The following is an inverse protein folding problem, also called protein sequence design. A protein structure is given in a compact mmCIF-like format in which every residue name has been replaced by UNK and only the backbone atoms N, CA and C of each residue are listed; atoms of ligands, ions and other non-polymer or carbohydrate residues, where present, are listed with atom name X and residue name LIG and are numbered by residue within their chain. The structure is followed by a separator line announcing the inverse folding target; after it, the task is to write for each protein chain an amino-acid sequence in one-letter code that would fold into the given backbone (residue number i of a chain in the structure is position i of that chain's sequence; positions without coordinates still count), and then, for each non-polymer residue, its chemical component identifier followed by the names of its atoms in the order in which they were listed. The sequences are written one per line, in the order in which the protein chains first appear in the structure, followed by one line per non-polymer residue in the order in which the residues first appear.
data_IF_901466897920
#
_entry.id   IF_901466897920
#
_cell.length_a   1.000
_cell.length_b   1.000
_cell.length_c   1.000
_cell.angle_alpha   90.00
_cell.angle_beta   90.00
_cell.angle_gamma   90.00
#
_symmetry.space_group_name_H-M   'P 1'
#
loop_
_entity.id
_entity.type
_entity.pdbx_description
1 polymer ?
#
# COMPACT_ATOMS: atom_id res chain seq x y z
N UNK A 1 28.44 77.19 15.80
CA UNK A 1 27.04 76.95 15.02
C UNK A 1 27.45 75.38 14.69
N UNK A 2 26.90 74.74 15.56
CA UNK A 2 27.20 73.15 15.58
C UNK A 2 26.19 71.97 15.09
N UNK A 3 26.11 71.66 13.90
CA UNK A 3 25.66 70.96 12.91
C UNK A 3 25.45 69.67 13.60
N UNK A 4 24.82 68.79 14.20
CA UNK A 4 24.75 67.33 14.69
C UNK A 4 24.30 66.63 13.31
N UNK A 5 24.85 65.91 12.98
CA UNK A 5 24.38 64.47 11.95
C UNK A 5 24.20 63.48 12.54
N UNK A 6 23.11 63.25 13.15
CA UNK A 6 22.21 62.29 13.73
C UNK A 6 22.43 60.86 12.36
N UNK A 7 23.38 59.88 12.40
CA UNK A 7 23.11 58.99 11.85
C UNK A 7 21.97 57.71 12.31
N UNK A 8 21.34 57.48 11.21
CA UNK A 8 20.09 56.59 11.16
C UNK A 8 20.50 55.36 11.06
N UNK A 9 21.17 54.58 11.90
CA UNK A 9 21.51 53.38 11.49
C UNK A 9 19.98 52.36 11.29
N UNK A 10 19.65 51.86 9.92
CA UNK A 10 18.55 51.08 9.51
C UNK A 10 19.03 49.82 9.69
N UNK A 11 18.70 49.45 10.63
CA UNK A 11 18.39 47.61 10.41
C UNK A 11 17.61 46.97 9.82
N UNK A 12 17.97 46.49 8.96
CA UNK A 12 17.08 45.42 8.14
C UNK A 12 17.45 44.33 8.70
N UNK A 13 16.42 43.96 9.67
CA UNK A 13 16.40 42.39 10.21
C UNK A 13 16.10 41.47 9.01
N UNK A 14 17.19 41.16 8.71
CA UNK A 14 16.46 39.85 7.33
C UNK A 14 15.72 38.87 8.40
N UNK A 15 14.87 38.41 8.31
CA UNK A 15 14.04 37.16 8.92
C UNK A 15 13.92 36.39 7.75
N UNK A 16 14.91 35.34 7.95
CA UNK A 16 15.22 34.19 7.31
C UNK A 16 13.82 32.95 8.10
N UNK A 17 13.20 33.27 7.16
CA UNK A 17 12.12 32.52 7.39
C UNK A 17 12.30 30.72 6.81
N UNK A 18 12.43 30.18 8.01
CA UNK A 18 12.84 28.78 7.95
C UNK A 18 11.33 28.26 6.87
N UNK A 19 11.14 27.69 5.92
CA UNK A 19 10.01 27.12 5.78
C UNK A 19 10.10 26.12 6.32
N UNK A 20 9.95 25.23 7.12
CA UNK A 20 9.58 23.70 8.04
C UNK A 20 9.11 23.57 6.71
N UNK A 21 9.68 22.65 6.23
CA UNK A 21 9.22 21.33 5.08
C UNK A 21 8.73 20.34 6.39
N UNK A 22 8.12 20.22 7.04
CA UNK A 22 7.35 19.36 7.42
C UNK A 22 7.06 18.20 6.20
N UNK A 23 8.18 17.59 6.55
CA UNK A 23 8.08 15.99 6.03
C UNK A 23 7.13 14.94 6.66
N UNK A 24 6.10 14.90 5.60
CA UNK A 24 5.35 14.71 6.39
C UNK A 24 5.89 12.60 6.20
N UNK A 25 6.30 12.24 6.98
CA UNK A 25 6.54 10.61 6.87
C UNK A 25 5.17 10.21 7.08
N UNK A 26 4.44 9.71 5.95
CA UNK A 26 3.50 8.79 5.96
C UNK A 26 4.01 7.53 5.69
N UNK A 27 3.88 7.12 7.28
CA UNK A 27 4.51 5.97 7.36
C UNK A 27 3.47 5.20 7.45
N UNK A 28 3.79 4.34 6.14
CA UNK A 28 2.58 3.50 5.83
C UNK A 28 2.16 2.39 6.73
N UNK A 29 1.06 2.52 7.37
CA UNK A 29 0.05 1.80 8.30
C UNK A 29 1.26 1.75 9.65
N UNK A 30 1.90 3.19 10.32
CA UNK A 30 3.09 3.34 10.97
C UNK A 30 4.09 2.11 11.40
N UNK A 31 4.20 1.48 9.99
CA UNK A 31 4.90 -0.06 10.07
C UNK A 31 6.47 1.25 10.72
N UNK A 32 7.01 0.57 11.99
CA UNK A 32 8.51 1.37 11.99
C UNK A 32 9.04 0.09 11.58
N UNK A 33 10.00 0.53 10.71
CA UNK A 33 11.01 -0.66 10.15
C UNK A 33 12.23 -0.07 11.11
N UNK A 34 11.46 -1.24 12.73
CA UNK A 34 11.98 -1.96 13.94
C UNK A 34 12.71 -2.78 12.76
N UNK A 35 14.38 -2.85 12.79
CA UNK A 35 15.30 -3.92 11.88
C UNK A 35 14.38 -4.96 12.02
N UNK A 36 14.09 -5.30 10.70
CA UNK A 36 13.38 -6.75 10.16
C UNK A 36 14.65 -7.84 10.90
N UNK A 37 14.59 -8.39 11.57
CA UNK A 37 15.70 -9.64 12.29
C UNK A 37 14.77 -11.13 11.68
N UNK A 38 13.26 -10.74 11.38
CA UNK A 38 12.59 -12.14 11.17
C UNK A 38 11.74 -11.75 9.52
N UNK A 39 11.74 -12.39 8.51
CA UNK A 39 11.23 -12.59 7.36
C UNK A 39 9.81 -12.02 7.97
N UNK A 40 8.75 -11.37 7.40
CA UNK A 40 7.53 -11.44 7.21
C UNK A 40 6.76 -10.69 6.26
N UNK A 41 5.35 -11.18 6.60
CA UNK A 41 4.55 -11.22 5.71
C UNK A 41 4.31 -9.93 5.43
N UNK A 42 4.36 -9.10 4.19
CA UNK A 42 4.21 -7.68 4.22
C UNK A 42 3.05 -7.36 3.02
N UNK A 43 2.51 -8.02 2.28
CA UNK A 43 1.47 -8.01 1.05
C UNK A 43 0.75 -9.23 1.23
N UNK A 44 -0.66 -9.39 1.14
CA UNK A 44 -1.45 -10.26 0.65
C UNK A 44 -2.58 -10.28 0.04
N UNK A 45 -2.77 -11.13 -0.69
CA UNK A 45 -4.55 -10.88 -2.02
C UNK A 45 -5.11 -12.43 -1.27
N UNK A 46 -6.43 -12.22 -0.87
CA UNK A 46 -7.17 -13.42 -0.90
C UNK A 46 -8.18 -13.16 -2.03
N UNK A 47 -9.07 -14.08 -2.69
CA UNK A 47 -9.56 -13.61 -3.58
C UNK A 47 -10.98 -15.22 -2.52
N UNK A 48 -11.45 -14.90 -2.62
CA UNK A 48 -13.21 -16.33 -2.13
C UNK A 48 -13.80 -16.40 -3.08
N UNK A 49 -14.45 -17.18 -2.95
CA UNK A 49 -15.70 -18.17 -3.80
C UNK A 49 -16.47 -17.01 -4.14
N UNK A 50 -17.65 -17.03 -5.08
CA UNK A 50 -18.54 -16.60 -5.63
C UNK A 50 -19.96 -17.90 -5.88
N UNK A 51 -21.30 -17.48 -6.09
CA UNK A 51 -21.99 -17.86 -6.69
C UNK A 51 -21.44 -18.43 -8.26
N UNK A 52 -20.47 -19.06 -8.87
CA UNK A 52 -20.44 -19.24 -9.98
C UNK A 52 -18.85 -19.85 -9.64
N UNK A 53 -18.24 -19.30 -11.03
CA UNK A 53 -16.75 -19.54 -11.49
C UNK A 53 -15.90 -18.44 -10.87
N UNK A 54 -15.47 -17.84 -9.80
CA UNK A 54 -14.59 -17.16 -9.51
C UNK A 54 -13.57 -17.33 -9.41
N UNK A 55 -12.42 -17.16 -9.93
CA UNK A 55 -10.96 -17.44 -9.35
C UNK A 55 -10.68 -17.21 -8.04
N UNK A 56 -10.63 -18.42 -7.27
CA UNK A 56 -10.21 -18.95 -6.05
C UNK A 56 -8.71 -18.95 -5.72
N UNK A 57 -7.97 -17.62 -5.40
CA UNK A 57 -6.58 -17.98 -4.87
C UNK A 57 -6.34 -16.69 -3.99
N UNK A 58 -4.87 -17.05 -3.43
CA UNK A 58 -3.89 -16.49 -2.32
C UNK A 58 -2.53 -16.39 -2.76
N UNK A 59 -2.94 -14.79 -2.51
CA UNK A 59 -0.81 -14.40 -2.81
C UNK A 59 -0.40 -13.82 -1.48
N UNK A 60 0.62 -14.36 -1.06
CA UNK A 60 1.61 -13.36 -0.27
C UNK A 60 2.55 -12.88 -0.62
N UNK A 61 3.71 -11.89 -0.07
CA UNK A 61 4.54 -11.06 0.13
C UNK A 61 5.13 -10.83 0.75
N UNK A 62 6.50 -11.58 1.00
CA UNK A 62 7.45 -11.25 2.17
C UNK A 62 8.56 -10.21 1.84
N UNK A 63 9.13 -10.03 2.88
CA UNK A 63 9.69 -8.70 3.45
C UNK A 63 11.35 -9.28 2.93
N UNK A 64 11.40 -10.42 2.48
CA UNK A 64 12.69 -11.01 1.47
C UNK A 64 12.36 -11.62 0.31
N UNK A 65 11.11 -10.67 0.07
CA UNK A 65 10.65 -10.52 -1.79
C UNK A 65 10.27 -11.76 -2.20
N UNK A 66 10.12 -12.71 -1.01
CA UNK A 66 9.36 -14.20 -2.38
C UNK A 66 8.18 -14.06 -1.89
N UNK A 67 7.44 -14.41 -2.70
CA UNK A 67 5.67 -14.47 -3.37
C UNK A 67 5.58 -16.29 -3.22
N UNK A 68 4.69 -16.16 -2.65
CA UNK A 68 3.60 -17.20 -2.71
C UNK A 68 2.38 -17.76 -3.23
N UNK A 69 2.16 -18.18 -4.15
CA UNK A 69 0.56 -18.31 -4.92
C UNK A 69 -0.03 -19.37 -4.30
N UNK A 70 -0.90 -20.09 -4.41
CA UNK A 70 -1.94 -20.76 -3.60
C UNK A 70 -3.04 -20.56 -4.63
N UNK A 71 -3.26 -21.40 -6.06
CA UNK A 71 -4.36 -21.67 -6.35
C UNK A 71 -5.29 -22.55 -6.17
N UNK A 72 -6.60 -22.51 -6.12
CA UNK A 72 -7.71 -23.90 -5.60
C UNK A 72 -8.86 -23.82 -6.80
N UNK A 73 -9.30 -22.63 -7.22
CA UNK A 73 -10.17 -23.51 -7.80
C UNK A 73 -10.70 -22.20 -8.93
N UNK A 74 -11.28 -22.54 -10.30
CA UNK A 74 -11.83 -21.80 -11.31
C UNK A 74 -10.29 -20.82 -11.72
N UNK A 75 -9.15 -21.42 -11.34
CA UNK A 75 -7.75 -20.72 -11.90
C UNK A 75 -7.02 -21.49 -13.20
N UNK A 76 -5.92 -20.83 -13.61
CA UNK A 76 -5.30 -21.30 -14.60
C UNK A 76 -4.12 -22.61 -14.06
N UNK A 77 -3.78 -21.91 -12.93
CA UNK A 77 -2.58 -23.22 -12.19
C UNK A 77 -3.21 -23.41 -10.94
N UNK A 78 -3.62 -24.26 -10.42
CA UNK A 78 -3.77 -24.77 -9.02
C UNK A 78 -2.61 -25.20 -8.42
N UNK A 79 -2.68 -25.08 -7.02
CA UNK A 79 -1.56 -25.86 -6.46
C UNK A 79 -0.63 -24.24 -5.76
N UNK A 80 0.83 -24.64 -5.13
CA UNK A 80 1.35 -23.78 -4.80
C UNK A 80 3.12 -23.44 -5.96
N UNK A 81 3.06 -22.20 -5.50
CA UNK A 81 3.73 -21.73 -6.88
C UNK A 81 4.68 -20.50 -6.20
N UNK A 82 6.48 -20.83 -5.67
CA UNK A 82 6.89 -19.89 -5.58
C UNK A 82 7.77 -19.22 -6.80
N UNK A 83 7.73 -17.68 -5.77
CA UNK A 83 7.96 -16.94 -6.69
C UNK A 83 9.63 -15.69 -6.41
N UNK A 84 9.66 -15.24 -6.97
CA UNK A 84 10.62 -13.45 -6.14
C UNK A 84 10.29 -12.31 -6.69
N UNK A 85 9.78 -11.55 -6.51
CA UNK A 85 9.52 -10.37 -7.01
C UNK A 85 10.78 -9.32 -7.04
N UNK A 86 10.96 -8.40 -7.94
CA UNK A 86 11.77 -7.51 -7.69
C UNK A 86 11.68 -6.42 -6.57
N UNK A 87 12.29 -5.19 -6.09
CA UNK A 87 12.22 -4.60 -5.25
C UNK A 87 11.40 -3.77 -6.27
N UNK A 88 11.86 -3.05 -6.97
CA UNK A 88 10.73 -1.89 -7.72
C UNK A 88 9.35 -2.53 -8.08
N UNK A 89 9.20 -3.92 -8.32
CA UNK A 89 7.77 -4.34 -8.32
C UNK A 89 6.91 -4.13 -6.66
N UNK A 90 7.76 -4.45 -5.39
CA UNK A 90 6.87 -4.24 -4.41
C UNK A 90 6.58 -3.01 -4.21
N UNK A 91 8.13 -1.96 -4.45
CA UNK A 91 7.85 -0.79 -4.20
C UNK A 91 6.43 -0.26 -5.17
N UNK A 92 6.39 -0.26 -6.51
CA UNK A 92 5.25 0.29 -7.20
C UNK A 92 3.91 -0.60 -6.08
N UNK A 93 3.31 -1.66 -5.66
CA UNK A 93 2.59 -1.82 -5.19
C UNK A 93 2.18 -0.70 -3.93
N UNK A 94 3.30 -0.31 -3.28
CA UNK A 94 3.38 0.16 -1.75
C UNK A 94 3.31 1.49 -2.07
N UNK A 95 3.86 1.94 -3.05
CA UNK A 95 3.42 3.45 -3.52
C UNK A 95 2.37 3.87 -3.93
N UNK A 96 1.89 2.85 -4.34
CA UNK A 96 0.47 3.09 -5.11
C UNK A 96 -1.40 3.13 -3.75
N UNK A 97 -0.36 2.02 -2.81
CA UNK A 97 -0.91 1.73 -1.39
C UNK A 97 -0.78 2.78 -0.72
N UNK A 98 0.09 3.81 -0.79
CA UNK A 98 0.64 5.28 -0.09
C UNK A 98 -0.60 6.43 -0.92
N UNK A 99 -0.67 6.13 -2.41
CA UNK A 99 -0.98 7.34 -3.05
C UNK A 99 -2.48 6.82 -2.87
N UNK A 100 -3.17 5.96 -2.35
CA UNK A 100 -4.58 5.67 -1.83
C UNK A 100 -4.79 6.06 -0.77
N UNK A 101 -4.24 6.52 0.34
CA UNK A 101 -4.11 6.61 1.58
C UNK A 101 -4.65 5.36 2.52
N UNK A 102 -4.19 3.74 1.65
CA UNK A 102 -4.63 2.85 2.53
C UNK A 102 -5.15 2.74 3.75
N UNK A 103 -4.04 3.15 4.16
CA UNK A 103 -4.56 2.81 5.98
C UNK A 103 -5.39 3.44 6.46
N UNK A 104 -6.02 4.66 5.76
CA UNK A 104 -7.16 5.31 5.89
C UNK A 104 -8.46 4.71 5.58
N UNK A 105 -8.40 4.02 4.77
CA UNK A 105 -9.38 3.15 4.67
C UNK A 105 -10.35 2.45 5.40
N UNK A 106 -11.55 1.70 4.98
CA UNK A 106 -12.50 1.00 6.39
C UNK A 106 -11.61 0.29 6.23
N UNK A 107 -11.75 -0.67 6.80
CA UNK A 107 -11.47 -2.36 7.44
C UNK A 107 -12.42 -2.79 6.62
N UNK A 108 -13.45 -2.71 6.53
CA UNK A 108 -14.30 -3.51 6.25
C UNK A 108 -15.49 -2.45 4.70
N UNK A 109 -15.67 -2.89 3.32
CA UNK A 109 -16.65 -2.67 2.65
C UNK A 109 -17.74 -3.71 2.22
N UNK A 110 -18.76 -3.61 2.76
CA UNK A 110 -19.75 -4.96 2.83
C UNK A 110 -20.47 -4.23 3.00
N UNK A 111 -22.14 -4.39 2.11
CA UNK A 111 -23.48 -4.75 1.98
C UNK A 111 -24.15 -6.18 2.28
N UNK A 112 -25.16 -6.49 2.57
CA UNK A 112 -26.05 -7.73 2.28
C UNK A 112 -26.36 -8.27 1.12
N UNK A 113 -25.37 -8.55 0.29
CA UNK A 113 -25.96 -8.70 -1.12
C UNK A 113 -25.24 -10.24 -0.93
N UNK A 114 -25.92 -10.94 -1.63
CA UNK A 114 -25.25 -12.59 -1.68
C UNK A 114 -24.22 -12.78 -2.99
N UNK A 115 -23.62 -13.82 -3.16
CA UNK A 115 -23.03 -14.47 -4.16
C UNK A 115 -22.03 -13.36 -5.36
N UNK A 116 -21.49 -12.74 -4.27
CA UNK A 116 -20.08 -11.73 -4.67
C UNK A 116 -18.88 -12.05 -4.21
N UNK A 117 -17.89 -12.17 -5.50
CA UNK A 117 -16.46 -12.74 -4.41
C UNK A 117 -15.93 -12.27 -3.21
N UNK A 118 -15.44 -12.63 -2.43
CA UNK A 118 -14.83 -11.65 -1.48
C UNK A 118 -13.60 -11.17 -1.46
N UNK A 119 -12.87 -10.39 -1.11
CA UNK A 119 -11.52 -9.89 -1.41
C UNK A 119 -10.73 -9.40 -0.16
N UNK A 120 -9.91 -10.08 0.59
CA UNK A 120 -8.84 -9.75 1.67
C UNK A 120 -7.38 -9.28 0.73
N UNK A 121 -7.08 -7.95 0.76
CA UNK A 121 -6.34 -7.29 0.91
C UNK A 121 -5.32 -6.71 1.93
N UNK A 122 -4.40 -7.43 2.11
CA UNK A 122 -3.25 -7.27 3.78
C UNK A 122 -2.27 -6.53 3.32
N UNK A 123 -1.54 -5.08 3.69
CA UNK A 123 -0.29 -4.43 3.50
C UNK A 123 0.13 -3.87 4.92
N UNK A 124 0.95 -4.92 5.11
CA UNK A 124 1.52 -4.98 6.50
C UNK A 124 0.42 -4.87 7.57
N UNK A 125 0.47 -4.47 8.85
CA UNK A 125 -0.61 -5.02 9.67
C UNK A 125 -2.54 -4.66 9.24
N UNK A 126 -2.54 -3.65 7.66
CA UNK A 126 -3.80 -3.48 8.12
C UNK A 126 -4.37 -4.29 7.05
N UNK A 127 -5.84 -4.86 7.31
CA UNK A 127 -6.39 -5.48 6.62
C UNK A 127 -7.55 -5.27 6.47
N UNK A 128 -8.01 -5.12 4.23
CA UNK A 128 -9.90 -4.49 4.42
C UNK A 128 -10.35 -5.92 3.62
N UNK A 129 -11.65 -6.01 3.87
CA UNK A 129 -12.25 -6.74 2.78
C UNK A 129 -12.80 -5.78 2.26
N UNK A 130 -12.87 -6.09 0.67
CA UNK A 130 -13.68 -5.83 -0.18
C UNK A 130 -14.38 -6.61 -0.49
N UNK A 131 -16.15 -6.93 -0.37
CA UNK A 131 -17.11 -7.49 -0.63
C UNK A 131 -17.80 -6.28 -2.00
N UNK A 132 -18.26 -5.35 -1.42
CA UNK A 132 -19.02 -4.14 -1.88
C UNK A 132 -19.17 -2.97 -1.75
N UNK A 133 -18.99 -2.01 -2.43
CA UNK A 133 -19.03 -0.24 -2.43
C UNK A 133 -17.53 -0.22 -2.36
N UNK A 134 -16.47 -0.83 -2.27
CA UNK A 134 -14.70 -0.37 -2.35
C UNK A 134 -14.59 0.15 -2.84
N UNK A 135 -14.15 1.98 -2.91
CA UNK A 135 -13.25 2.69 -3.47
C UNK A 135 -12.48 2.06 -4.30
N UNK A 136 -12.77 2.85 -6.31
CA UNK A 136 -12.29 2.31 -7.28
C UNK A 136 -10.73 1.86 -7.32
N UNK A 137 -10.16 3.24 -6.34
CA UNK A 137 -8.37 3.51 -6.17
C UNK A 137 -8.28 1.63 -4.90
N UNK A 138 -8.92 1.55 -4.19
CA UNK A 138 -8.64 0.27 -3.77
C UNK A 138 -8.51 -1.03 -4.66
N UNK A 139 -9.95 -1.16 -5.76
CA UNK A 139 -9.76 -2.18 -6.80
C UNK A 139 -8.43 -2.23 -7.55
N UNK A 140 -8.09 -0.75 -7.92
CA UNK A 140 -6.97 -0.60 -9.12
C UNK A 140 -5.45 -0.80 -8.45
N UNK A 141 -5.66 -1.22 -7.11
CA UNK A 141 -4.83 -1.80 -6.01
C UNK A 141 -4.28 -3.40 -6.01
N UNK A 142 -5.83 -3.62 -5.75
CA UNK A 142 -5.52 -5.23 -6.10
C UNK A 142 -5.03 -5.72 -7.47
N UNK A 143 -5.92 -4.89 -8.74
CA UNK A 143 -5.42 -5.53 -9.74
C UNK A 143 -3.74 -5.42 -9.81
N UNK A 144 -3.36 -4.32 -9.82
CA UNK A 144 -1.87 -4.05 -9.71
C UNK A 144 -1.54 -5.41 -9.01
N UNK A 145 -1.39 -5.76 -7.92
CA UNK A 145 -1.24 -6.91 -7.07
C UNK A 145 -0.92 -8.00 -8.03
N UNK A 146 -2.31 -8.09 -8.63
CA UNK A 146 -2.54 -9.21 -9.31
C UNK A 146 -1.82 -9.22 -10.57
N UNK A 147 -1.75 -8.12 -11.16
CA UNK A 147 -0.96 -8.37 -12.78
C UNK A 147 0.28 -8.64 -12.60
N UNK A 148 0.95 -7.92 -11.29
CA UNK A 148 2.53 -8.37 -11.07
C UNK A 148 2.93 -9.41 -10.75
N UNK A 149 1.72 -10.27 -9.96
CA UNK A 149 1.89 -11.32 -9.37
C UNK A 149 1.99 -12.71 -10.43
N UNK A 150 1.10 -12.38 -11.39
CA UNK A 150 0.70 -13.09 -12.19
C UNK A 150 1.60 -13.17 -13.60
N UNK A 151 2.41 -12.73 -13.76
CA UNK A 151 3.96 -12.62 -14.74
C UNK A 151 4.42 -14.01 -14.17
N UNK A 152 4.68 -14.34 -13.24
CA UNK A 152 5.48 -15.18 -12.43
C UNK A 152 4.22 -16.93 -12.35
N UNK A 153 3.36 -16.64 -12.65
CA UNK A 153 1.98 -17.62 -12.00
C UNK A 153 1.64 -18.15 -13.51
N UNK A 154 2.90 -18.91 -14.61
CA UNK A 154 2.85 -19.32 -15.74
C UNK A 154 2.39 -21.05 -15.86
#
# INVERSE_FOLDING_TARGET
MRIFYSFYLLFFLCSCYTTDISTQTNSLCDYKTKEIKEVKKIISINRGACYGTCPIYFISISSDMRGVYHGKNFVEKTGEIEFTLSEEEINSILQKANEINYCQLEDEYFERISDLPRTYIQIFDKKILDYYGAPKELKELEKLIDNICFKYIK
#
